data_IF_098064439657
#
_entry.id   IF_098064439657
#
_cell.length_a   1.000
_cell.length_b   1.000
_cell.length_c   1.000
_cell.angle_alpha   90.00
_cell.angle_beta   90.00
_cell.angle_gamma   90.00
#
_symmetry.space_group_name_H-M   'P 1'
#
loop_
_entity.id
_entity.type
_entity.pdbx_description
1 polymer ?
#
# COMPACT_ATOMS: atom_id res chain seq x y z
N UNK A 1 5.81 7.48 -11.81
CA UNK A 1 5.05 7.03 -10.42
C UNK A 1 4.94 5.41 -11.17
N UNK A 2 4.73 4.70 -10.05
CA UNK A 2 3.72 3.29 -10.16
C UNK A 2 2.85 3.28 -9.97
N UNK A 3 2.02 2.31 -10.32
CA UNK A 3 0.46 2.28 -9.82
C UNK A 3 0.16 0.97 -10.30
N UNK A 4 -1.10 0.32 -9.63
CA UNK A 4 -1.80 -0.47 -9.94
C UNK A 4 -3.67 -0.26 -9.81
N UNK A 5 -4.12 -0.52 -10.62
CA UNK A 5 -5.55 -0.81 -10.39
C UNK A 5 -6.03 -1.63 -8.70
N UNK A 6 -6.99 -1.62 -8.31
CA UNK A 6 -7.99 -2.41 -8.13
C UNK A 6 -8.31 -3.69 -8.35
N UNK A 7 -8.20 -3.74 -9.17
CA UNK A 7 -8.66 -4.81 -10.07
C UNK A 7 -7.53 -5.68 -10.20
N UNK A 8 -6.18 -5.26 -10.62
CA UNK A 8 -5.12 -5.73 -10.94
C UNK A 8 -4.81 -6.19 -9.26
N UNK A 9 -4.88 -5.50 -8.05
CA UNK A 9 -4.83 -5.45 -6.88
C UNK A 9 -5.44 -6.92 -6.33
N UNK A 10 -6.59 -7.03 -6.56
CA UNK A 10 -7.58 -8.18 -6.28
C UNK A 10 -7.60 -9.92 -7.26
N UNK A 11 -6.59 -9.29 -8.72
CA UNK A 11 -6.68 -10.30 -8.92
C UNK A 11 -5.29 -11.45 -8.55
N UNK A 12 -4.20 -10.66 -7.67
CA UNK A 12 -3.18 -10.82 -7.21
C UNK A 12 -3.11 -11.52 -5.95
N UNK A 13 -4.01 -10.73 -4.76
CA UNK A 13 -4.89 -11.82 -3.69
C UNK A 13 -5.19 -12.94 -4.29
N UNK A 14 -5.96 -12.83 -5.27
CA UNK A 14 -7.07 -14.04 -5.27
C UNK A 14 -6.09 -15.27 -6.00
N UNK A 15 -4.84 -15.02 -7.16
CA UNK A 15 -4.24 -15.87 -6.90
C UNK A 15 -3.33 -16.35 -5.97
N UNK A 16 -3.41 -16.41 -5.15
CA UNK A 16 -2.93 -16.26 -3.58
C UNK A 16 -1.29 -15.94 -3.82
N UNK A 17 -0.74 -15.14 -4.66
CA UNK A 17 0.37 -14.34 -4.97
C UNK A 17 0.79 -13.60 -3.48
N UNK A 18 2.02 -14.16 -3.00
CA UNK A 18 2.94 -13.12 -1.54
C UNK A 18 3.08 -11.97 -2.41
N UNK A 19 2.59 -11.19 -1.87
CA UNK A 19 2.47 -9.38 -1.54
C UNK A 19 2.70 -8.44 -0.66
N UNK A 20 4.06 -7.72 -0.33
CA UNK A 20 4.37 -7.00 0.59
C UNK A 20 3.13 -6.00 0.45
N UNK A 21 1.76 -6.23 0.99
CA UNK A 21 1.01 -4.76 1.15
C UNK A 21 0.91 -4.00 1.81
N UNK A 22 0.93 -2.77 1.86
CA UNK A 22 0.77 -1.60 3.22
C UNK A 22 0.09 -0.88 2.84
N UNK A 23 -0.83 -0.47 4.62
CA UNK A 23 -1.59 0.80 4.58
C UNK A 23 -1.08 1.59 5.22
N UNK A 24 -1.02 2.74 4.42
CA UNK A 24 -0.32 4.24 4.76
C UNK A 24 -1.65 5.04 5.66
N UNK A 25 -2.69 4.60 6.05
CA UNK A 25 -3.46 5.36 6.14
C UNK A 25 -3.26 5.72 8.40
N UNK A 26 -3.81 5.81 8.60
CA UNK A 26 -3.95 6.04 10.38
C UNK A 26 -4.08 4.64 11.03
N UNK A 27 -4.03 4.23 12.07
CA UNK A 27 -3.98 2.89 12.59
C UNK A 27 -5.87 2.95 13.05
N UNK A 28 -6.43 3.94 13.33
CA UNK A 28 -7.63 3.95 13.65
C UNK A 28 -8.97 3.61 12.42
N UNK A 29 -7.95 4.41 11.17
CA UNK A 29 -9.12 4.17 9.98
C UNK A 29 -8.59 3.01 9.47
N UNK A 30 -7.23 1.86 9.81
CA UNK A 30 -7.36 0.65 9.69
C UNK A 30 -8.00 -0.12 10.37
N UNK A 31 -8.02 -0.13 11.97
CA UNK A 31 -9.00 -0.91 12.36
C UNK A 31 -10.49 -0.66 12.49
N UNK A 32 -10.64 0.25 11.80
CA UNK A 32 -11.71 0.26 11.23
C UNK A 32 -12.45 -0.57 10.01
N UNK A 33 -11.72 -0.16 9.12
CA UNK A 33 -11.53 -1.39 7.63
C UNK A 33 -9.91 -1.41 7.45
N UNK A 34 -10.00 -3.05 7.07
CA UNK A 34 -8.62 -3.22 6.29
C UNK A 34 -8.71 -4.28 5.25
N UNK A 35 -8.09 -4.25 3.68
CA UNK A 35 -7.80 -5.36 3.38
C UNK A 35 -6.95 -6.05 3.70
N UNK A 36 -6.18 -6.74 4.83
CA UNK A 36 -5.51 -7.59 4.74
C UNK A 36 -3.83 -6.97 4.87
N UNK A 37 -3.66 -6.52 4.25
CA UNK A 37 -2.39 -5.03 4.68
C UNK A 37 -1.69 -4.97 5.94
N UNK A 38 -0.27 -4.43 5.75
CA UNK A 38 -0.05 -4.67 7.36
C UNK A 38 0.25 -2.71 7.05
N UNK A 39 -0.02 -2.02 8.54
CA UNK A 39 -0.71 -0.77 8.79
C UNK A 39 0.77 -0.46 9.33
N UNK A 40 1.23 1.08 8.06
CA UNK A 40 2.55 1.55 8.75
C UNK A 40 1.53 3.25 7.95
N UNK A 41 1.17 3.71 9.11
CA UNK A 41 1.47 5.17 8.78
C UNK A 41 2.29 6.30 8.15
N UNK A 42 1.88 6.89 7.10
CA UNK A 42 2.00 7.87 6.34
C UNK A 42 3.23 8.38 7.02
N UNK A 43 3.17 9.40 8.30
CA UNK A 43 3.86 10.37 9.06
C UNK A 43 4.64 8.84 10.42
N UNK A 44 4.68 7.45 9.94
CA UNK A 44 5.38 6.47 10.87
C UNK A 44 6.42 6.17 9.71
N UNK A 45 6.48 6.25 8.84
CA UNK A 45 7.60 5.32 7.89
C UNK A 45 8.99 6.07 8.08
N UNK A 46 9.36 6.76 8.37
CA UNK A 46 10.82 7.44 9.09
C UNK A 46 11.25 6.09 9.74
N UNK A 47 10.23 5.89 11.15
CA UNK A 47 10.68 4.83 11.96
C UNK A 47 10.59 3.61 11.80
N UNK A 48 10.14 3.61 10.67
CA UNK A 48 9.94 1.71 10.00
C UNK A 48 11.05 1.63 8.68
N UNK A 49 11.97 2.42 8.44
CA UNK A 49 12.66 2.20 7.43
C UNK A 49 13.52 0.70 8.17
N UNK A 50 13.95 1.17 9.00
CA UNK A 50 14.98 -0.08 9.22
C UNK A 50 14.48 -1.63 8.92
N UNK A 51 12.76 -1.77 9.67
CA UNK A 51 12.22 -2.93 8.96
C UNK A 51 11.53 -2.98 8.03
N UNK A 52 11.78 -1.76 7.31
CA UNK A 52 11.64 -1.78 5.98
C UNK A 52 12.68 -2.31 4.53
N UNK A 53 13.78 -2.30 5.42
CA UNK A 53 14.96 -2.34 4.50
C UNK A 53 15.17 -3.68 3.56
N UNK A 54 14.97 -4.83 4.59
CA UNK A 54 14.78 -6.20 3.84
C UNK A 54 14.39 -6.06 2.28
N UNK A 55 13.26 -4.87 2.35
CA UNK A 55 12.15 -5.21 1.14
C UNK A 55 12.87 -4.04 0.17
N UNK A 56 13.91 -3.45 -0.01
CA UNK A 56 14.66 -2.37 -1.04
C UNK A 56 14.13 -2.95 -2.34
N UNK A 57 14.92 -3.98 -2.68
CA UNK A 57 14.52 -4.42 -3.87
C UNK A 57 13.33 -5.20 -4.69
N UNK A 58 12.68 -5.57 -3.31
CA UNK A 58 11.48 -6.18 -3.52
C UNK A 58 10.40 -5.64 -4.19
N UNK A 59 8.87 -6.06 -4.78
CA UNK A 59 8.19 -4.52 -4.56
C UNK A 59 7.36 -4.55 -3.01
N UNK A 60 7.04 -3.48 -3.22
CA UNK A 60 6.27 -2.57 -1.98
C UNK A 60 4.37 -1.95 -2.79
N UNK A 61 3.76 -2.77 -2.15
CA UNK A 61 2.26 -2.04 -2.94
C UNK A 61 1.97 -1.82 -1.86
N UNK A 62 1.56 0.02 -1.86
CA UNK A 62 1.23 0.63 -0.90
C UNK A 62 -0.27 1.15 -1.18
N UNK A 63 -1.18 1.14 -0.43
CA UNK A 63 -2.56 1.90 -0.23
C UNK A 63 -2.88 2.61 0.53
N UNK A 64 -3.73 3.54 0.44
CA UNK A 64 -4.66 4.68 1.21
C UNK A 64 -6.23 4.23 1.07
N UNK A 65 -6.87 5.57 1.75
CA UNK A 65 -8.40 6.00 1.19
C UNK A 65 -8.46 6.16 0.38
N UNK A 66 -7.56 6.30 -0.70
CA UNK A 66 -8.26 7.15 -2.15
C UNK A 66 -7.05 7.43 -3.23
N UNK A 67 -5.79 7.00 -2.64
CA UNK A 67 -4.54 6.89 -3.88
C UNK A 67 -3.59 7.94 -3.20
N UNK A 68 -4.25 9.31 -2.35
CA UNK A 68 -3.08 10.53 -2.89
C UNK A 68 -2.36 10.30 -1.74
N UNK A 69 -2.49 9.80 -0.53
CA UNK A 69 -1.67 9.22 0.92
C UNK A 69 -0.52 8.07 0.72
N UNK A 70 -1.02 7.33 -0.56
CA UNK A 70 -0.18 6.17 -1.19
C UNK A 70 1.03 6.80 -1.99
N UNK A 71 0.20 8.07 -2.89
CA UNK A 71 1.35 8.73 -3.88
C UNK A 71 2.47 9.54 -3.15
N UNK A 72 2.38 9.91 -1.78
CA UNK A 72 3.06 10.77 -0.92
C UNK A 72 4.14 9.82 -0.04
N UNK A 73 3.51 8.48 0.32
CA UNK A 73 4.55 7.36 0.45
C UNK A 73 5.09 6.74 -0.29
N UNK A 74 4.46 6.59 -1.74
CA UNK A 74 5.52 5.97 -2.57
C UNK A 74 6.97 7.14 -2.43
N UNK A 75 6.30 8.54 -2.62
CA UNK A 75 7.53 9.61 -3.48
C UNK A 75 8.83 9.53 -2.28
N UNK A 76 8.31 8.99 -1.07
CA UNK A 76 9.30 9.33 0.37
C UNK A 76 10.10 7.61 0.30
N UNK A 77 9.35 6.27 0.03
CA UNK A 77 9.78 5.21 -0.26
C UNK A 77 10.76 5.33 -0.89
N UNK A 78 10.62 5.68 -2.29
CA UNK A 78 11.47 5.84 -3.65
C UNK A 78 12.47 6.72 -3.29
N UNK A 79 12.52 7.74 -2.41
CA UNK A 79 14.01 8.49 -1.92
C UNK A 79 14.64 8.09 -0.61
N UNK A 80 14.01 6.96 -0.16
CA UNK A 80 14.63 6.15 0.71
C UNK A 80 15.53 5.27 -0.12
N UNK A 81 15.44 5.03 -1.20
CA UNK A 81 16.19 3.95 -1.85
C UNK A 81 15.25 2.63 -2.27
N UNK A 82 13.69 2.54 -2.00
CA UNK A 82 13.41 1.41 -2.46
C UNK A 82 13.16 1.57 -3.72
N UNK A 83 13.23 0.52 -4.43
CA UNK A 83 13.08 0.46 -5.69
C UNK A 83 12.04 0.01 -7.05
N UNK A 84 11.31 -0.31 -5.96
CA UNK A 84 9.86 -1.25 -6.53
C UNK A 84 8.76 -0.45 -5.51
N UNK A 85 8.26 0.47 -5.28
CA UNK A 85 7.15 0.70 -4.65
C UNK A 85 5.64 1.34 -5.80
N UNK A 86 4.93 0.61 -5.55
CA UNK A 86 3.81 1.02 -6.28
C UNK A 86 2.87 1.13 -5.94
N UNK A 87 1.84 2.39 -6.47
CA UNK A 87 0.37 2.74 -5.72
C UNK A 87 -0.70 1.40 -6.01
N UNK A 88 -1.28 1.89 -5.12
CA UNK A 88 -3.22 1.70 -5.21
C UNK A 88 -3.99 2.44 -5.90
N UNK A 89 -4.25 2.40 -7.14
CA UNK A 89 -5.07 3.78 -7.77
C UNK A 89 -6.95 3.18 -6.86
N UNK A 90 -7.19 4.49 -6.43
CA UNK A 90 -8.60 4.57 -5.85
C UNK A 90 -8.79 3.81 -4.36
N UNK A 91 -7.58 3.27 -3.63
CA UNK A 91 -7.10 3.10 -2.66
C UNK A 91 -8.53 1.99 -2.14
N UNK A 92 -8.54 2.28 -0.99
CA UNK A 92 -9.94 1.32 -0.24
C UNK A 92 -11.18 1.29 -0.53
N UNK A 93 -11.34 2.44 -0.33
CA UNK A 93 -12.51 2.90 -1.90
C UNK A 93 -12.91 2.11 -2.23
N UNK A 94 -12.48 2.48 -3.70
CA UNK A 94 -12.46 1.92 -4.87
C UNK A 94 -12.63 -0.04 -4.50
N UNK A 95 -11.85 -0.01 -3.57
CA UNK A 95 -11.65 -1.82 -3.13
C UNK A 95 -13.39 -2.03 -3.06
N UNK A 96 -13.72 -1.18 -1.79
CA UNK A 96 -14.97 -2.08 -1.13
C UNK A 96 -16.08 -1.95 -2.37
N UNK A 97 -15.88 -0.36 -3.38
CA UNK A 97 -17.01 -0.48 -4.46
C UNK A 97 -17.13 -1.42 -5.00
N UNK A 98 -15.79 -2.20 -5.47
CA UNK A 98 -15.68 -3.62 -6.38
C UNK A 98 -16.13 -4.58 -5.72
N UNK A 99 -15.87 -5.20 -4.62
CA UNK A 99 -16.24 -6.19 -3.73
C UNK A 99 -17.76 -5.95 -3.48
N UNK A 100 -18.86 -5.06 -3.68
CA UNK A 100 -19.88 -4.86 -3.74
C UNK A 100 -20.74 -4.74 -4.91
N UNK A 101 -19.59 -4.82 -5.81
CA UNK A 101 -20.71 -5.65 -7.19
C UNK A 101 -20.60 -6.71 -7.75
#
# INVERSE_FOLDING_TARGET
>A
MKEITVEQLLERINSGEQINLFDVREYWEYDEDNIGAKCIPLGDLPKHLEELAPLKNEEIIIHCKSGARGGQAQKYLTAQGFENVVNVCGGILAYRELETA
#
